data_IF_326492036836
#
_entry.id   IF_326492036836
#
_cell.length_a   1.000
_cell.length_b   1.000
_cell.length_c   1.000
_cell.angle_alpha   90.00
_cell.angle_beta   90.00
_cell.angle_gamma   90.00
#
_symmetry.space_group_name_H-M   'P 1'
#
loop_
_entity.id
_entity.type
_entity.pdbx_description
1 polymer ?
#
# COMPACT_ATOMS: atom_id res chain seq x y z
N UNK A 1 -20.79 -20.06 9.47
CA UNK A 1 -20.84 -19.08 8.62
C UNK A 1 -19.13 -19.61 7.93
N UNK A 2 -18.97 -20.17 6.96
CA UNK A 2 -17.28 -19.96 6.56
C UNK A 2 -16.93 -18.46 5.95
N UNK A 3 -15.82 -17.72 7.00
CA UNK A 3 -15.20 -16.18 6.46
C UNK A 3 -14.95 -16.54 5.58
N UNK A 4 -15.69 -15.94 4.57
CA UNK A 4 -15.56 -15.54 3.08
C UNK A 4 -14.60 -14.02 3.09
N UNK A 5 -13.36 -14.24 3.48
CA UNK A 5 -12.19 -12.77 3.17
C UNK A 5 -11.68 -13.18 1.55
N UNK A 6 -11.83 -12.32 1.04
CA UNK A 6 -11.04 -11.49 -0.59
C UNK A 6 -9.69 -11.73 -0.29
N UNK A 7 -9.46 -13.11 -1.08
CA UNK A 7 -7.27 -13.27 -0.48
C UNK A 7 -6.92 -13.02 -2.13
N UNK A 8 -5.92 -12.08 -1.95
CA UNK A 8 -4.73 -12.55 -3.66
C UNK A 8 -3.59 -13.27 -3.11
N UNK A 9 -2.75 -13.00 -3.98
CA UNK A 9 -1.16 -13.52 -3.92
C UNK A 9 -0.54 -12.93 -4.47
N UNK A 10 0.54 -11.97 -3.95
CA UNK A 10 1.19 -11.03 -3.95
C UNK A 10 2.70 -11.65 -4.24
N UNK A 11 2.69 -11.54 -5.39
CA UNK A 11 4.71 -12.07 -5.95
C UNK A 11 5.47 -11.09 -5.54
N UNK A 12 5.06 -10.00 -6.13
CA UNK A 12 6.20 -8.53 -5.62
C UNK A 12 5.82 -7.73 -5.53
N UNK A 13 6.37 -6.59 -4.90
CA UNK A 13 6.39 -4.95 -4.88
C UNK A 13 7.47 -4.27 -5.17
N UNK A 14 7.58 -3.33 -6.10
CA UNK A 14 8.75 -2.49 -6.59
C UNK A 14 8.10 -1.04 -6.41
N UNK A 15 9.07 -0.33 -5.95
CA UNK A 15 8.81 1.18 -5.65
C UNK A 15 9.59 1.99 -6.65
N UNK A 16 8.42 2.80 -7.68
CA UNK A 16 9.35 3.44 -8.64
C UNK A 16 8.76 5.49 -8.89
N UNK A 17 9.69 5.89 -8.99
CA UNK A 17 9.41 7.41 -9.33
C UNK A 17 8.89 7.87 -10.55
N UNK A 18 7.32 8.67 -11.05
CA UNK A 18 7.49 9.16 -11.88
C UNK A 18 8.52 10.13 -11.96
N UNK A 19 9.42 10.24 -13.13
CA UNK A 19 10.43 11.91 -13.17
C UNK A 19 9.49 12.24 -14.52
N UNK A 20 8.98 13.35 -14.07
CA UNK A 20 8.56 14.55 -14.74
C UNK A 20 9.09 14.79 -16.36
N UNK A 21 10.34 14.98 -16.06
CA UNK A 21 11.72 15.67 -17.06
C UNK A 21 11.69 14.65 -18.05
N UNK A 22 11.94 13.36 -17.49
CA UNK A 22 12.29 12.07 -18.65
C UNK A 22 10.64 11.43 -19.16
N UNK A 23 9.89 11.77 -18.14
CA UNK A 23 8.41 11.19 -18.77
C UNK A 23 8.95 9.61 -18.96
N UNK A 24 9.49 8.99 -17.48
CA UNK A 24 9.68 7.27 -17.46
C UNK A 24 9.73 7.11 -16.11
N UNK A 25 9.42 5.92 -15.27
CA UNK A 25 9.82 5.36 -14.04
C UNK A 25 11.37 5.16 -13.93
N UNK A 26 11.72 5.80 -12.79
CA UNK A 26 12.77 5.67 -12.47
C UNK A 26 12.64 4.79 -10.95
N UNK A 27 13.29 3.50 -11.06
CA UNK A 27 13.38 2.50 -10.03
C UNK A 27 13.90 3.62 -8.49
N UNK A 28 13.55 3.88 -7.41
CA UNK A 28 13.86 3.77 -5.86
C UNK A 28 15.11 2.78 -5.79
N UNK A 29 16.07 3.64 -5.94
CA UNK A 29 17.38 2.30 -5.94
C UNK A 29 17.58 1.29 -4.41
N UNK A 30 16.49 0.90 -4.10
CA UNK A 30 15.87 -0.61 -4.00
C UNK A 30 15.07 -1.24 -4.43
N UNK A 31 15.77 -3.06 -4.30
CA UNK A 31 16.07 -4.27 -4.87
C UNK A 31 14.08 -4.73 -4.63
N UNK A 32 13.29 -5.09 -5.66
CA UNK A 32 11.95 -5.34 -5.63
C UNK A 32 12.21 -6.20 -3.95
N UNK A 33 10.69 -5.82 -3.52
CA UNK A 33 9.89 -6.86 -2.72
C UNK A 33 9.13 -8.18 -3.63
N UNK A 34 10.82 -9.72 -3.34
CA UNK A 34 10.05 -10.66 -3.51
C UNK A 34 9.34 -11.80 -2.57
N UNK A 35 8.10 -12.36 -2.69
CA UNK A 35 7.32 -13.09 -1.59
C UNK A 35 7.63 -14.76 -2.01
N UNK A 36 8.70 -15.15 -2.91
CA UNK A 36 8.56 -16.79 -2.39
C UNK A 36 7.37 -16.99 -3.62
N UNK A 37 6.83 -18.19 -2.88
CA UNK A 37 5.48 -18.70 -3.15
C UNK A 37 4.39 -17.55 -3.00
N UNK A 38 4.60 -16.34 -2.95
CA UNK A 38 3.61 -15.01 -2.79
C UNK A 38 3.27 -15.01 -1.48
N UNK A 39 2.97 -13.72 -0.86
CA UNK A 39 2.44 -13.09 0.00
C UNK A 39 0.86 -13.14 0.10
N UNK A 40 0.23 -13.77 0.77
CA UNK A 40 -1.58 -14.18 0.57
C UNK A 40 -1.64 -12.45 1.32
N UNK A 41 -2.45 -11.49 0.80
CA UNK A 41 -3.19 -10.76 1.43
C UNK A 41 -4.93 -10.80 0.97
N UNK A 42 -5.36 -10.06 2.22
CA UNK A 42 -6.57 -10.21 2.20
C UNK A 42 -6.79 -8.75 2.19
N UNK A 43 -7.88 -8.46 0.82
CA UNK A 43 -9.15 -7.42 1.05
C UNK A 43 -10.04 -7.06 1.99
N UNK A 44 -9.52 -6.09 2.52
CA UNK A 44 -10.37 -5.45 3.87
C UNK A 44 -10.94 -4.18 3.95
N UNK A 45 -11.31 -2.97 3.50
CA UNK A 45 -11.96 -2.67 3.63
C UNK A 45 -12.76 -2.16 5.30
N UNK A 46 -12.72 -2.64 6.09
CA UNK A 46 -12.91 -2.72 7.76
C UNK A 46 -11.62 -2.28 8.14
N UNK A 47 -10.77 -2.52 7.34
CA UNK A 47 -9.41 -2.05 8.32
C UNK A 47 -8.63 -0.61 7.41
N UNK A 48 -8.65 0.34 8.34
CA UNK A 48 -8.67 1.81 7.96
C UNK A 48 -6.51 1.78 7.11
N UNK A 49 -5.98 0.57 7.91
CA UNK A 49 -5.00 1.02 7.38
C UNK A 49 -4.00 -0.18 6.77
N UNK A 50 -2.64 -0.29 6.03
CA UNK A 50 -2.37 -1.68 5.70
C UNK A 50 -1.54 -2.50 6.41
N UNK A 51 -1.52 -3.82 7.04
CA UNK A 51 -0.87 -4.50 7.42
C UNK A 51 -0.43 -5.54 7.17
N UNK A 52 1.10 -5.48 7.28
CA UNK A 52 2.04 -6.24 6.85
C UNK A 52 3.39 -6.84 7.51
N UNK A 53 3.79 -7.78 6.94
CA UNK A 53 5.02 -8.21 7.99
C UNK A 53 5.88 -7.43 8.07
N UNK A 54 6.95 -7.74 9.07
CA UNK A 54 8.13 -6.53 9.41
C UNK A 54 8.73 -6.40 8.45
N UNK A 55 8.98 -7.18 7.73
CA UNK A 55 10.32 -6.93 6.79
C UNK A 55 9.73 -5.66 5.73
N UNK A 56 8.53 -6.03 5.33
CA UNK A 56 8.13 -5.07 3.98
C UNK A 56 8.51 -3.41 5.01
N UNK A 57 7.85 -3.35 6.11
CA UNK A 57 7.98 -1.94 6.85
C UNK A 57 9.11 -1.36 6.62
N UNK A 58 10.43 -2.35 7.52
CA UNK A 58 11.62 -2.41 7.59
C UNK A 58 12.66 -1.29 6.00
N UNK A 59 12.27 -2.49 4.88
CA UNK A 59 12.42 -2.43 3.35
C UNK A 59 12.09 -0.62 3.39
N UNK A 60 10.62 -0.49 3.87
CA UNK A 60 10.18 0.84 2.96
C UNK A 60 11.24 1.48 4.06
N UNK A 61 11.54 1.66 4.86
CA UNK A 61 12.24 2.77 5.98
C UNK A 61 13.26 2.83 5.40
N UNK A 62 14.28 1.84 5.51
CA UNK A 62 15.66 1.40 4.71
C UNK A 62 16.43 1.37 3.51
N UNK A 63 15.00 1.68 2.23
CA UNK A 63 15.98 1.47 1.50
C UNK A 63 14.87 2.08 0.07
N UNK A 64 13.27 2.59 0.59
CA UNK A 64 12.52 3.21 0.28
C UNK A 64 12.50 5.14 0.32
N UNK A 65 12.62 4.54 1.90
CA UNK A 65 12.69 6.37 2.71
C UNK A 65 13.93 6.56 3.72
N UNK A 66 15.28 6.23 3.25
CA UNK A 66 16.31 6.08 4.27
C UNK A 66 16.44 7.52 4.15
N UNK A 67 15.58 8.02 5.10
CA UNK A 67 15.80 9.42 6.39
C UNK A 67 16.76 8.90 7.40
N UNK A 68 17.17 10.03 8.17
CA UNK A 68 17.61 9.86 9.44
C UNK A 68 16.43 9.41 10.31
N UNK A 69 15.29 10.25 10.26
CA UNK A 69 14.14 9.82 10.98
C UNK A 69 13.71 8.17 11.11
N UNK A 70 13.70 7.89 9.72
CA UNK A 70 12.99 6.30 8.93
C UNK A 70 14.33 5.63 9.71
N UNK A 71 15.30 5.86 9.68
CA UNK A 71 16.59 4.91 10.35
C UNK A 71 16.54 4.50 11.39
N UNK A 72 16.68 5.63 12.27
CA UNK A 72 16.13 5.80 14.07
C UNK A 72 15.09 5.03 14.18
N UNK A 73 14.08 4.96 13.82
CA UNK A 73 12.84 4.49 13.93
C UNK A 73 13.17 2.95 13.78
N UNK A 74 13.58 2.71 12.58
CA UNK A 74 14.62 0.56 12.03
C UNK A 74 14.64 0.63 13.39
N UNK A 75 15.95 1.81 14.37
CA UNK A 75 16.75 0.73 15.15
C UNK A 75 15.67 0.72 16.49
N UNK A 76 14.60 1.57 16.69
CA UNK A 76 13.76 1.80 17.96
C UNK A 76 12.68 0.27 17.89
N UNK A 77 12.07 0.71 16.58
CA UNK A 77 10.78 -0.43 16.00
C UNK A 77 11.09 -1.64 15.86
N UNK A 78 11.83 -1.99 15.09
CA UNK A 78 12.49 -3.51 14.48
C UNK A 78 11.80 -4.18 14.09
N UNK A 79 11.38 -5.02 14.48
CA UNK A 79 10.19 -6.10 14.09
C UNK A 79 9.19 -6.10 15.02
N UNK A 80 8.85 -5.36 15.37
CA UNK A 80 7.88 -4.84 16.85
C UNK A 80 6.31 -4.58 16.09
N UNK A 81 5.32 -5.96 16.00
CA UNK A 81 4.24 -5.13 15.68
C UNK A 81 3.38 -3.73 16.21
N UNK A 82 2.78 -3.20 15.49
CA UNK A 82 2.07 -2.11 16.15
C UNK A 82 0.99 -2.34 17.56
N UNK A 83 1.36 -1.52 18.29
CA UNK A 83 0.23 -1.74 19.26
C UNK A 83 -1.08 -0.91 18.70
N UNK A 84 -2.08 -1.34 17.96
CA UNK A 84 -3.64 -0.37 17.99
C UNK A 84 -4.42 0.56 18.55
N UNK A 85 -3.78 0.01 20.01
CA UNK A 85 -4.38 0.96 20.64
C UNK A 85 -3.47 1.79 21.19
N UNK A 86 -2.73 1.91 20.91
CA UNK A 86 -1.42 3.15 20.98
C UNK A 86 -0.48 3.01 19.85
N UNK A 87 -1.23 3.49 18.12
CA UNK A 87 -0.60 3.48 17.23
C UNK A 87 1.09 4.33 17.42
N UNK A 88 1.80 3.70 17.16
CA UNK A 88 3.35 4.50 16.99
C UNK A 88 3.42 4.33 15.39
N UNK A 89 3.87 5.97 14.89
CA UNK A 89 3.97 6.11 13.48
C UNK A 89 5.18 4.86 13.08
N UNK A 90 4.99 4.23 12.02
CA UNK A 90 5.44 3.11 11.61
C UNK A 90 6.50 4.02 11.04
N UNK A 91 6.55 5.15 9.58
CA UNK A 91 7.30 6.10 9.01
C UNK A 91 7.12 6.65 8.83
N UNK A 92 7.87 7.81 7.72
CA UNK A 92 7.58 9.40 7.59
C UNK A 92 7.91 8.97 6.05
N UNK A 93 7.08 9.61 5.25
CA UNK A 93 7.19 9.49 3.97
C UNK A 93 7.13 11.03 3.61
N UNK A 94 8.60 11.25 2.67
CA UNK A 94 9.31 12.75 2.40
C UNK A 94 8.30 13.32 1.29
N UNK A 95 7.91 14.25 2.01
CA UNK A 95 6.85 15.64 0.77
C UNK A 95 7.53 15.61 -0.21
N UNK A 96 8.78 15.57 -0.94
CA UNK A 96 9.13 15.80 -1.95
C UNK A 96 8.67 15.10 -3.13
N UNK A 97 8.30 13.13 -2.37
CA UNK A 97 8.32 12.35 -3.37
C UNK A 97 6.56 12.15 -3.55
N UNK A 98 5.66 12.36 -2.47
CA UNK A 98 4.89 12.23 -2.41
C UNK A 98 3.30 12.04 -4.09
N UNK A 99 3.02 12.94 -4.76
CA UNK A 99 2.96 12.85 -5.86
C UNK A 99 3.54 12.07 -6.58
N UNK A 100 4.74 11.61 -7.13
CA UNK A 100 5.76 11.32 -7.91
C UNK A 100 6.17 9.76 -7.82
N UNK A 101 5.64 9.05 -6.40
CA UNK A 101 5.93 8.02 -6.12
C UNK A 101 4.72 6.81 -6.73
N UNK A 102 5.04 5.75 -6.83
CA UNK A 102 4.32 5.17 -7.50
C UNK A 102 4.90 3.65 -7.34
N UNK A 103 3.84 2.59 -7.07
CA UNK A 103 3.64 0.82 -6.58
C UNK A 103 3.77 0.04 -7.92
N UNK A 104 4.51 -0.65 -8.41
CA UNK A 104 4.19 -1.38 -9.12
C UNK A 104 3.99 -2.84 -8.02
N UNK A 105 2.76 -3.52 -8.71
CA UNK A 105 2.31 -4.78 -8.18
C UNK A 105 2.88 -5.84 -9.31
N UNK A 106 3.14 -6.86 -8.90
CA UNK A 106 2.78 -8.28 -9.25
C UNK A 106 1.73 -9.24 -8.31
N UNK A 107 0.34 -10.00 -8.74
CA UNK A 107 0.02 -10.58 -8.11
C UNK A 107 0.10 -11.99 -9.18
N UNK A 108 -0.48 -13.21 -8.83
CA UNK A 108 -0.54 -14.33 -9.46
C UNK A 108 -1.75 -14.18 -9.68
N UNK A 109 -2.18 -14.60 -11.20
CA UNK A 109 -3.52 -14.69 -11.97
C UNK A 109 -4.43 -15.66 -11.46
N UNK A 110 -4.03 -16.70 -10.51
CA UNK A 110 -4.99 -17.94 -10.53
C UNK A 110 -4.65 -19.01 -11.54
N UNK A 111 -3.76 -19.17 -12.38
CA UNK A 111 -4.14 -19.74 -13.89
C UNK A 111 -2.34 -20.22 -14.29
N UNK A 112 -1.28 -19.72 -13.21
CA UNK A 112 -0.07 -20.17 -13.29
C UNK A 112 0.79 -19.14 -13.90
N UNK A 113 0.10 -17.81 -14.15
CA UNK A 113 0.84 -16.69 -14.77
C UNK A 113 0.62 -15.25 -13.34
N UNK A 114 0.69 -13.99 -13.86
CA UNK A 114 1.15 -12.86 -13.22
C UNK A 114 0.53 -11.93 -13.93
N UNK A 115 -0.01 -10.66 -13.39
CA UNK A 115 -0.70 -9.81 -13.25
C UNK A 115 0.14 -8.74 -12.75
N UNK A 116 0.62 -7.34 -13.36
CA UNK A 116 1.62 -6.24 -13.08
C UNK A 116 0.24 -5.03 -13.39
N UNK A 117 0.41 -4.48 -12.00
CA UNK A 117 -0.11 -3.47 -11.78
C UNK A 117 0.67 -2.29 -11.21
N UNK A 118 0.71 -0.91 -12.12
CA UNK A 118 0.88 0.05 -11.32
C UNK A 118 0.00 0.92 -11.23
N UNK A 119 0.71 1.67 -9.63
CA UNK A 119 -0.55 2.53 -8.98
C UNK A 119 0.15 3.79 -8.47
N UNK A 120 -0.69 4.40 -7.69
CA UNK A 120 0.07 5.57 -7.21
C UNK A 120 0.36 5.23 -5.69
N UNK A 121 1.70 5.11 -5.18
CA UNK A 121 1.70 5.41 -4.17
C UNK A 121 1.27 6.01 -2.81
N UNK A 122 0.91 7.31 -3.22
CA UNK A 122 0.49 8.18 -1.84
C UNK A 122 -0.47 7.94 -0.94
N UNK A 123 -1.87 7.28 -1.44
CA UNK A 123 -2.35 6.96 -0.43
C UNK A 123 -2.12 5.79 0.06
N UNK A 124 -1.64 4.44 -0.61
CA UNK A 124 -1.06 3.40 0.41
C UNK A 124 0.47 4.07 1.13
N UNK A 125 1.17 4.38 0.97
CA UNK A 125 2.16 4.63 1.69
C UNK A 125 1.80 5.56 2.89
N UNK A 126 1.28 6.82 2.58
CA UNK A 126 0.93 7.79 3.51
C UNK A 126 -0.20 9.32 3.44
N UNK A 127 -0.14 9.83 4.48
CA UNK A 127 -1.36 11.10 4.13
C UNK A 127 -0.52 11.64 5.42
N UNK A 128 -1.37 13.61 5.24
CA UNK A 128 -0.64 14.31 5.98
C UNK A 128 -1.38 14.57 6.69
N UNK A 129 -0.82 14.29 8.09
CA UNK A 129 -1.09 14.76 9.19
C UNK A 129 -1.82 15.76 8.66
N UNK A 130 -3.17 15.91 9.54
CA UNK A 130 -4.37 16.78 9.30
C UNK A 130 -4.29 17.63 10.89
N UNK A 131 -3.62 17.68 11.81
CA UNK A 131 -2.91 18.60 12.68
C UNK A 131 -1.84 19.07 12.85
N UNK A 132 -0.73 18.54 11.62
CA UNK A 132 0.31 19.11 11.57
C UNK A 132 0.80 19.88 10.28
N UNK A 133 0.05 19.30 9.11
CA UNK A 133 0.17 19.94 7.55
C UNK A 133 0.46 21.04 7.33
N UNK A 134 0.28 21.77 8.25
CA UNK A 134 1.39 23.15 8.32
C UNK A 134 2.57 23.34 8.64
N UNK A 135 3.21 22.39 9.16
CA UNK A 135 4.35 22.59 9.92
C UNK A 135 5.50 21.26 9.43
N UNK A 136 4.98 20.64 8.60
CA UNK A 136 5.81 19.86 7.83
C UNK A 136 5.10 19.08 6.27
N UNK A 137 5.69 19.27 5.70
CA UNK A 137 5.20 18.77 3.83
C UNK A 137 5.35 17.13 4.06
N UNK A 138 5.99 16.75 4.91
CA UNK A 138 6.04 14.91 4.94
C UNK A 138 4.90 14.33 5.21
N UNK A 139 4.36 13.20 5.36
CA UNK A 139 3.03 12.86 5.71
C UNK A 139 3.99 11.20 6.15
N UNK A 140 2.30 11.22 6.97
CA UNK A 140 2.75 9.69 8.06
C UNK A 140 1.72 8.44 7.29
N UNK A 141 3.30 7.52 7.79
CA UNK A 141 2.67 5.85 7.27
C UNK A 141 2.04 5.37 7.60
N UNK A 142 1.41 4.75 6.55
CA UNK A 142 -0.09 4.19 6.67
C UNK A 142 0.10 2.70 6.39
N UNK A 143 1.04 1.49 6.40
CA UNK A 143 1.50 0.75 6.50
C UNK A 143 2.51 0.30 7.89
N UNK A 144 1.50 -0.76 8.63
CA UNK A 144 1.95 -0.79 9.63
C UNK A 144 2.68 -2.35 9.97
N UNK A 145 3.42 -2.94 11.06
CA UNK A 145 3.70 -4.18 11.00
C UNK A 145 2.40 -4.62 11.61
N UNK A 146 1.76 -5.78 11.26
CA UNK A 146 1.20 -6.61 12.01
C UNK A 146 1.50 -7.66 13.00
N UNK A 147 1.00 -8.03 14.15
CA UNK A 147 0.80 -9.28 15.24
C UNK A 147 0.30 -10.65 14.05
N UNK A 148 0.82 -11.55 14.68
CA UNK A 148 0.74 -12.86 13.63
C UNK A 148 -0.72 -13.61 13.69
N UNK A 149 -1.42 -12.66 15.15
CA UNK A 149 -2.65 -12.70 16.04
C UNK A 149 -3.73 -11.77 14.85
N UNK A 150 -3.46 -10.89 14.16
CA UNK A 150 -4.43 -10.10 13.43
C UNK A 150 -4.27 -10.48 11.59
N UNK A 151 -2.62 -10.89 11.67
CA UNK A 151 -2.77 -11.30 9.99
C UNK A 151 -2.15 -12.17 9.55
N UNK A 152 -1.79 -13.66 10.83
CA UNK A 152 -1.19 -14.56 10.40
C UNK A 152 -0.06 -14.28 9.86
N UNK A 153 0.11 -15.25 9.27
CA UNK A 153 1.63 -14.94 8.36
C UNK A 153 1.45 -14.29 6.82
N UNK A 154 0.47 -13.52 6.46
CA UNK A 154 0.06 -12.98 5.52
C UNK A 154 -0.22 -11.47 5.70
N UNK A 155 -0.75 -10.19 4.89
CA UNK A 155 -1.09 -9.05 4.89
C UNK A 155 -2.24 -8.55 4.78
N UNK A 156 -3.01 -7.41 5.10
CA UNK A 156 -4.18 -6.84 5.32
C UNK A 156 -4.22 -5.77 4.49
N UNK A 157 -4.65 -5.52 3.05
CA UNK A 157 -4.64 -4.38 2.30
C UNK A 157 -5.94 -3.57 3.00
N UNK A 158 -5.60 -2.80 3.29
CA UNK A 158 -6.53 -1.84 4.30
C UNK A 158 -7.43 -0.72 3.16
N UNK A 159 -8.48 -0.12 3.68
CA UNK A 159 -9.08 0.98 3.15
C UNK A 159 -7.89 1.88 2.60
N UNK A 160 -6.66 2.28 3.09
CA UNK A 160 -5.61 2.93 2.39
C UNK A 160 -5.36 2.54 1.30
N UNK A 161 -5.60 0.88 0.51
CA UNK A 161 -5.14 0.45 -0.74
C UNK A 161 -6.42 0.89 -1.34
N UNK A 162 -7.63 0.40 -1.08
CA UNK A 162 -8.83 0.55 -1.64
C UNK A 162 -9.00 2.50 -2.17
N UNK A 163 -8.13 3.14 -1.25
CA UNK A 163 -7.88 4.48 -1.70
C UNK A 163 -7.05 4.94 -2.98
N UNK A 164 -6.01 3.95 -3.51
CA UNK A 164 -5.35 4.05 -4.24
C UNK A 164 -5.50 2.98 -5.42
N UNK A 165 -6.72 2.10 -5.13
CA UNK A 165 -6.75 1.04 -6.31
C UNK A 165 -8.41 1.27 -6.33
N UNK A 166 -8.51 1.28 -7.73
CA UNK A 166 -10.94 0.61 -8.21
C UNK A 166 -10.55 -1.07 -7.66
N UNK A 167 -11.33 -1.26 -6.73
CA UNK A 167 -11.26 -2.63 -6.50
C UNK A 167 -13.07 -3.09 -6.28
N UNK A 168 -12.59 -4.18 -6.94
CA UNK A 168 -14.01 -4.98 -7.75
C UNK A 168 -14.08 -6.56 -7.13
N UNK A 169 -14.85 -7.00 -6.62
CA UNK A 169 -14.99 -7.93 -6.37
C UNK A 169 -15.99 -8.62 -6.93
N UNK A 170 -15.55 -9.81 -7.40
CA UNK A 170 -16.42 -10.54 -8.09
C UNK A 170 -16.81 -11.95 -7.85
N UNK A 171 -18.00 -12.60 -7.52
CA UNK A 171 -18.26 -13.65 -7.11
C UNK A 171 -19.46 -14.31 -7.72
N UNK A 172 -18.96 -14.58 -9.55
CA UNK A 172 -19.97 -15.43 -10.23
C UNK A 172 -20.69 -16.49 -9.84
N UNK A 173 -22.09 -17.02 -10.27
CA UNK A 173 -22.40 -18.18 -10.04
C UNK A 173 -22.27 -19.37 -10.53
N UNK A 174 -21.16 -18.91 -11.58
CA UNK A 174 -20.28 -20.25 -12.04
C UNK A 174 -18.67 -19.68 -12.16
N UNK A 175 -18.12 -19.97 -12.31
CA UNK A 175 -16.51 -19.86 -11.94
C UNK A 175 -16.00 -19.71 -11.13
N UNK A 176 -14.90 -19.58 -11.06
CA UNK A 176 -13.95 -18.69 -9.67
C UNK A 176 -14.13 -17.23 -9.28
N UNK A 177 -14.01 -17.27 -8.07
CA UNK A 177 -14.07 -15.93 -7.78
C UNK A 177 -12.75 -15.14 -8.01
N UNK A 178 -13.14 -13.68 -8.42
CA UNK A 178 -11.69 -12.88 -8.85
C UNK A 178 -11.85 -11.43 -8.57
N UNK A 179 -10.89 -10.89 -8.43
CA UNK A 179 -10.74 -9.48 -8.10
C UNK A 179 -10.06 -8.68 -9.54
N UNK A 180 -10.88 -7.39 -9.76
CA UNK A 180 -10.41 -6.41 -10.77
C UNK A 180 -9.53 -5.20 -9.98
N UNK A 181 -8.55 -4.87 -10.33
CA UNK A 181 -8.35 -3.33 -10.02
C UNK A 181 -7.37 -3.04 -10.62
N UNK A 182 -8.05 -1.47 -10.79
CA UNK A 182 -7.42 -0.60 -11.69
C UNK A 182 -6.81 0.43 -10.75
N UNK A 183 -5.95 1.51 -11.18
CA UNK A 183 -5.35 2.30 -9.88
C UNK A 183 -5.98 3.64 -9.99
N UNK A 184 -6.09 4.47 -9.43
CA UNK A 184 -6.97 6.15 -8.64
C UNK A 184 -5.51 6.58 -8.87
N UNK A 185 -5.44 6.98 -9.63
CA UNK A 185 -4.43 8.21 -10.14
C UNK A 185 -5.07 9.87 -9.84
N UNK A 186 -4.44 10.73 -9.12
CA UNK A 186 -4.56 11.94 -8.24
C UNK A 186 -5.96 12.26 -9.15
N UNK A 187 -5.28 12.75 -10.69
CA UNK A 187 -5.91 13.37 -11.63
C UNK A 187 -7.33 12.61 -12.38
N UNK A 188 -7.58 11.72 -12.25
CA UNK A 188 -8.88 10.34 -12.28
C UNK A 188 -9.47 10.86 -11.47
N UNK A 189 -9.64 11.42 -10.00
CA UNK A 189 -10.56 11.65 -8.52
C UNK A 189 -11.12 12.68 -9.08
N UNK A 190 -10.46 13.47 -10.14
CA UNK A 190 -11.50 14.94 -10.63
C UNK A 190 -12.53 14.45 -11.62
N UNK A 191 -11.99 13.62 -12.26
CA UNK A 191 -13.14 13.27 -13.14
C UNK A 191 -14.35 12.56 -13.02
N UNK A 192 -14.23 12.07 -11.82
CA UNK A 192 -15.90 11.30 -10.96
C UNK A 192 -15.95 12.17 -9.60
N UNK A 193 -16.25 13.33 -9.77
CA UNK A 193 -17.03 14.50 -9.16
C UNK A 193 -17.92 14.41 -9.36
N UNK A 194 -18.75 13.32 -8.29
CA UNK A 194 -20.28 12.67 -8.09
C UNK A 194 -20.93 14.02 -8.08
N UNK A 195 -21.87 13.85 -9.27
CA UNK A 195 -23.09 14.63 -9.52
C UNK A 195 -23.40 16.03 -8.75
N UNK A 196 -23.89 16.71 -9.66
CA UNK A 196 -23.90 18.32 -9.21
C UNK A 196 -24.77 17.83 -8.10
N UNK A 197 -24.76 18.55 -7.01
CA UNK A 197 -25.81 19.57 -6.24
C UNK A 197 -26.75 20.10 -6.55
N UNK A 198 -28.28 19.23 -6.57
CA UNK A 198 -29.15 19.43 -7.34
C UNK A 198 -29.65 20.89 -6.22
N UNK A 199 -29.70 21.79 -6.82
CA UNK A 199 -30.62 23.14 -6.51
C UNK A 199 -31.77 22.85 -6.82
#
# INVERSE_FOLDING_TARGET
MLDKHWKIRLLSMSFVIWNSDTKEFENIAAAPLTFGDGLIVHLDFGVSVTIVPSFVVRHIRTSVFPTDENIARDNEQQDQACDLQHPVLPFTVPGHLGASICIEYRFANGKGGEVKILGPGINFLGQPNPYFHRKSKDREGLVFVGSVDVSGNGAIFGLNFFQSMFVALHNPLSGDSYVELAPQWEEHRMRYNLVPRGD
#
